data_IF_611224175597
#
_entry.id   IF_611224175597
#
_cell.length_a   1.000
_cell.length_b   1.000
_cell.length_c   1.000
_cell.angle_alpha   90.00
_cell.angle_beta   90.00
_cell.angle_gamma   90.00
#
_symmetry.space_group_name_H-M   'P 1'
#
loop_
_entity.id
_entity.type
_entity.pdbx_description
1 polymer ?
#
# COMPACT_ATOMS: atom_id res chain seq x y z
N UNK A 1 -5.75 100.97 35.56
CA UNK A 1 -5.73 100.65 34.14
C UNK A 1 -4.69 99.48 34.57
N UNK A 2 -4.75 98.36 34.68
CA UNK A 2 -4.57 97.28 34.75
C UNK A 2 -4.87 95.92 34.14
N UNK A 3 -3.92 95.53 32.65
CA UNK A 3 -3.96 94.59 31.81
C UNK A 3 -4.04 92.81 32.81
N UNK A 4 -4.53 92.22 32.81
CA UNK A 4 -4.21 90.89 33.27
C UNK A 4 -3.78 90.09 32.09
N UNK A 5 -3.01 89.48 31.73
CA UNK A 5 -3.17 88.28 30.32
C UNK A 5 -3.30 87.03 31.34
N UNK A 6 -3.58 86.02 30.48
CA UNK A 6 -3.83 84.70 31.07
C UNK A 6 -3.34 84.06 30.10
N UNK A 7 -2.35 83.00 30.36
CA UNK A 7 -1.27 82.21 29.80
C UNK A 7 -2.41 81.03 29.84
N UNK A 8 -2.70 80.78 28.93
CA UNK A 8 -3.18 79.44 28.64
C UNK A 8 -2.22 78.49 28.11
N UNK A 9 -1.98 77.34 29.33
CA UNK A 9 -0.84 75.81 28.79
C UNK A 9 -1.67 74.69 28.19
N UNK A 10 -1.37 74.64 27.29
CA UNK A 10 -1.32 73.54 26.50
C UNK A 10 -0.98 72.18 26.40
N UNK A 11 -1.56 71.72 27.28
CA UNK A 11 -0.96 70.16 27.62
C UNK A 11 -1.28 69.41 26.73
N UNK A 12 -0.33 68.89 25.46
CA UNK A 12 -0.32 68.14 24.56
C UNK A 12 -0.21 66.56 25.22
N UNK A 13 -1.02 65.74 25.30
CA UNK A 13 -0.90 64.61 25.86
C UNK A 13 -0.80 63.44 24.35
N UNK A 14 0.26 62.78 24.62
CA UNK A 14 0.90 62.03 23.46
C UNK A 14 0.56 60.48 23.87
N UNK A 15 -0.45 59.90 23.15
CA UNK A 15 -0.73 58.51 23.19
C UNK A 15 -0.31 57.64 22.78
N UNK A 16 0.76 57.12 23.41
CA UNK A 16 2.07 55.87 22.85
C UNK A 16 0.53 54.95 22.37
N UNK A 17 0.57 54.53 21.37
CA UNK A 17 0.00 53.52 20.53
C UNK A 17 0.90 52.28 20.74
N UNK A 18 0.87 51.68 21.62
CA UNK A 18 1.82 50.40 21.35
C UNK A 18 1.55 49.32 20.92
N UNK A 19 1.71 49.03 18.93
CA UNK A 19 1.47 48.46 17.86
C UNK A 19 2.06 46.92 18.24
N UNK A 20 1.21 46.00 19.06
CA UNK A 20 1.49 44.27 19.13
C UNK A 20 1.51 43.70 17.85
N UNK A 21 3.15 43.56 17.47
CA UNK A 21 3.04 43.09 16.43
C UNK A 21 2.82 41.25 16.67
N UNK A 22 1.51 41.14 16.47
CA UNK A 22 1.13 39.62 16.71
C UNK A 22 2.40 38.78 15.00
N UNK A 23 3.35 38.12 15.70
CA UNK A 23 4.30 37.77 14.56
C UNK A 23 3.30 36.22 13.74
N UNK A 24 2.52 36.04 13.13
CA UNK A 24 2.14 34.71 12.54
C UNK A 24 3.08 33.73 12.25
N UNK A 25 3.22 32.94 13.24
CA UNK A 25 4.08 31.47 12.97
C UNK A 25 3.35 30.88 11.84
N UNK A 26 4.41 31.29 10.18
CA UNK A 26 3.88 30.45 9.37
C UNK A 26 3.93 28.95 9.89
N UNK A 27 2.80 28.20 8.88
CA UNK A 27 3.12 27.08 9.16
C UNK A 27 4.29 26.48 8.21
N UNK A 28 4.69 25.71 8.91
CA UNK A 28 5.81 24.74 7.99
C UNK A 28 4.88 24.06 7.08
N UNK A 29 6.05 24.99 5.44
CA UNK A 29 5.47 24.42 4.30
C UNK A 29 5.10 22.84 4.14
N UNK A 30 4.28 22.57 3.59
CA UNK A 30 3.59 20.71 3.44
C UNK A 30 5.05 20.62 2.47
N UNK A 31 5.28 19.42 2.86
CA UNK A 31 5.95 18.75 2.07
C UNK A 31 5.65 17.64 1.54
N UNK A 32 6.33 17.02 0.57
CA UNK A 32 6.02 15.97 -0.14
C UNK A 32 6.47 14.37 0.45
N UNK A 33 5.93 13.54 0.27
CA UNK A 33 6.33 12.38 0.81
C UNK A 33 6.22 11.61 -0.54
N UNK A 34 7.45 10.59 -1.21
CA UNK A 34 7.55 9.98 -2.31
C UNK A 34 7.18 8.57 -1.92
N UNK A 35 5.91 8.04 -2.52
CA UNK A 35 5.65 6.63 -2.01
C UNK A 35 6.63 5.48 -3.43
N UNK A 36 6.87 4.84 -3.64
CA UNK A 36 7.21 3.53 -4.65
C UNK A 36 5.85 2.49 -4.27
N UNK A 37 5.07 2.39 -5.20
CA UNK A 37 4.61 1.82 -5.37
C UNK A 37 4.19 0.73 -6.68
N UNK A 38 4.29 -0.69 -6.59
CA UNK A 38 3.66 -1.19 -8.08
C UNK A 38 2.35 -1.00 -8.85
N UNK A 39 2.47 -0.21 -9.29
CA UNK A 39 0.64 0.38 -10.41
C UNK A 39 0.18 -0.60 -11.12
N UNK A 40 0.53 -2.32 -10.62
CA UNK A 40 -0.08 -3.58 -11.44
C UNK A 40 -1.08 -4.20 -10.75
N UNK A 41 -1.25 -3.86 -9.06
CA UNK A 41 -2.13 -4.74 -8.54
C UNK A 41 -3.27 -4.18 -8.28
N UNK A 42 -4.26 -4.26 -8.82
CA UNK A 42 -5.63 -3.84 -8.49
C UNK A 42 -6.46 -4.80 -7.66
N UNK A 43 -7.42 -4.41 -6.79
CA UNK A 43 -7.40 -2.96 -6.26
C UNK A 43 -6.65 -2.30 -5.40
N UNK A 44 -5.34 -2.93 -5.01
CA UNK A 44 -4.33 -2.00 -4.04
C UNK A 44 -3.85 -0.74 -4.67
N UNK A 45 -3.13 -1.22 -6.08
CA UNK A 45 -2.60 0.04 -7.10
C UNK A 45 -2.60 -0.19 -8.35
N UNK A 46 -3.28 0.45 -9.11
CA UNK A 46 -3.35 0.49 -10.41
C UNK A 46 -3.13 1.73 -10.83
N UNK A 47 -2.93 1.72 -12.62
CA UNK A 47 -3.08 2.53 -13.48
C UNK A 47 -4.06 2.91 -14.29
N UNK A 48 -5.04 4.16 -14.28
CA UNK A 48 -6.27 4.50 -14.69
C UNK A 48 -5.96 5.58 -15.59
N UNK A 49 -5.84 5.62 -16.59
CA UNK A 49 -5.40 6.99 -17.85
C UNK A 49 -4.42 7.61 -17.15
N UNK A 50 -3.17 7.07 -17.00
CA UNK A 50 -2.27 6.98 -16.65
C UNK A 50 -2.05 7.77 -14.95
N UNK A 51 -2.97 7.67 -14.42
CA UNK A 51 -3.09 8.11 -12.79
C UNK A 51 -3.34 7.11 -11.90
N UNK A 52 -2.42 6.48 -11.28
CA UNK A 52 -2.01 5.93 -10.18
C UNK A 52 -3.71 5.71 -8.82
N UNK A 53 -3.93 4.93 -9.01
CA UNK A 53 -5.50 4.92 -8.13
C UNK A 53 -5.42 3.05 -7.27
N UNK A 54 -6.10 3.58 -6.32
CA UNK A 54 -6.46 1.97 -4.97
C UNK A 54 -6.18 2.02 -4.06
N UNK A 55 -6.56 1.62 -3.22
CA UNK A 55 -6.86 1.14 -1.47
C UNK A 55 -5.68 1.77 -1.24
N UNK A 56 -4.23 2.02 -1.95
CA UNK A 56 -2.92 2.12 -1.39
C UNK A 56 -2.52 3.61 -1.76
N UNK A 57 -3.06 4.18 -3.10
CA UNK A 57 -2.86 5.04 -3.00
C UNK A 57 -3.78 5.71 -2.48
N UNK A 58 -4.60 5.59 -1.93
CA UNK A 58 -5.93 6.40 -1.31
C UNK A 58 -5.37 6.55 0.08
N UNK A 59 -4.90 5.26 0.92
CA UNK A 59 -4.18 5.50 2.04
C UNK A 59 -3.13 6.41 2.15
N UNK A 60 -2.28 5.98 1.24
CA UNK A 60 -0.97 7.04 1.02
C UNK A 60 -1.16 8.27 0.74
N UNK A 61 -2.43 9.03 0.56
CA UNK A 61 -3.12 10.18 0.28
C UNK A 61 -3.44 10.57 1.85
N UNK A 62 -4.64 9.70 2.48
CA UNK A 62 -5.03 9.97 3.62
C UNK A 62 -3.49 10.41 4.51
N UNK A 63 -2.92 9.19 4.28
CA UNK A 63 -1.93 9.56 5.82
C UNK A 63 -0.72 10.73 5.29
N UNK A 64 -0.75 11.08 4.44
CA UNK A 64 0.14 12.28 3.88
C UNK A 64 -0.66 13.81 4.28
N UNK A 65 -1.70 13.68 3.94
CA UNK A 65 -2.49 14.72 4.53
C UNK A 65 -3.04 14.79 6.42
N UNK A 66 -2.92 13.81 6.57
CA UNK A 66 -2.96 13.73 8.37
C UNK A 66 -1.54 14.37 9.22
N UNK A 67 -0.54 14.28 8.05
CA UNK A 67 0.52 14.47 8.70
C UNK A 67 0.86 16.47 8.00
N UNK A 68 -0.29 16.59 7.89
CA UNK A 68 0.27 18.26 6.94
C UNK A 68 1.11 18.18 5.92
N UNK A 69 1.15 16.98 4.64
CA UNK A 69 1.79 16.83 3.71
C UNK A 69 1.16 16.02 2.53
N UNK A 70 1.90 16.14 1.38
CA UNK A 70 1.47 15.60 0.10
C UNK A 70 2.21 14.32 -0.15
N UNK A 71 1.15 13.21 -0.77
CA UNK A 71 2.17 11.91 -1.50
C UNK A 71 2.01 12.33 -2.77
N UNK A 72 3.51 11.82 -3.15
CA UNK A 72 3.48 11.48 -4.86
C UNK A 72 4.12 10.06 -4.76
N UNK A 73 3.19 9.24 -6.02
CA UNK A 73 2.98 7.92 -6.35
C UNK A 73 4.01 7.87 -7.13
N UNK A 74 5.38 7.23 -7.14
CA UNK A 74 6.28 6.64 -8.02
C UNK A 74 6.34 5.46 -8.43
N UNK A 75 5.42 5.32 -9.55
CA UNK A 75 5.61 3.64 -10.09
C UNK A 75 7.37 2.94 -10.10
N UNK A 76 7.49 1.63 -9.62
CA UNK A 76 8.41 1.33 -9.72
C UNK A 76 7.75 -0.63 -9.31
N UNK A 77 8.58 -1.43 -10.12
CA UNK A 77 8.11 -2.73 -9.91
C UNK A 77 8.78 -3.08 -8.91
N UNK A 78 7.61 -4.17 -8.64
CA UNK A 78 7.78 -5.04 -6.92
C UNK A 78 9.24 -5.54 -7.09
N UNK A 79 9.72 -5.97 -7.81
CA UNK A 79 11.47 -7.13 -7.71
C UNK A 79 12.38 -5.73 -7.67
N UNK A 80 12.20 -4.40 -7.49
CA UNK A 80 13.48 -3.63 -7.74
C UNK A 80 12.69 -2.67 -6.30
N UNK A 81 11.61 -2.63 -5.87
CA UNK A 81 10.85 -1.91 -4.94
C UNK A 81 11.75 -1.63 -3.65
N UNK A 82 12.08 -2.45 -2.62
CA UNK A 82 13.39 -2.39 -1.67
C UNK A 82 14.24 -1.54 -1.93
N UNK A 83 15.02 -2.10 -2.90
CA UNK A 83 16.41 -1.81 -3.32
C UNK A 83 16.61 -0.13 -4.03
N UNK A 84 15.22 -0.09 -4.38
CA UNK A 84 14.65 1.67 -4.74
C UNK A 84 14.75 2.59 -3.16
N UNK A 85 13.97 2.33 -2.21
CA UNK A 85 13.41 2.63 -1.37
C UNK A 85 14.65 2.92 -0.38
N UNK A 86 15.61 1.81 -0.03
CA UNK A 86 17.62 1.52 0.57
C UNK A 86 17.75 2.62 -0.47
N UNK A 87 18.04 3.04 -1.84
CA UNK A 87 18.75 3.81 -2.21
C UNK A 87 18.46 5.07 -2.67
N UNK A 88 17.36 5.46 -1.30
CA UNK A 88 16.32 6.26 -1.64
C UNK A 88 15.70 7.34 -2.85
N UNK A 89 15.63 6.29 -3.61
CA UNK A 89 14.70 6.60 -4.68
C UNK A 89 12.90 7.73 -4.64
N UNK A 90 12.62 6.73 -3.35
CA UNK A 90 11.39 7.02 -2.44
C UNK A 90 11.78 7.33 -0.98
N UNK A 91 10.67 7.75 -0.58
CA UNK A 91 10.54 7.93 1.23
C UNK A 91 10.14 6.62 1.62
N UNK A 92 9.27 6.18 0.99
CA UNK A 92 8.46 5.06 1.68
C UNK A 92 7.78 3.93 0.27
N UNK A 93 7.80 3.05 0.77
CA UNK A 93 6.99 1.76 -0.72
C UNK A 93 5.46 1.48 0.38
N UNK A 94 4.59 1.44 -0.25
CA UNK A 94 3.68 1.44 -0.21
C UNK A 94 2.80 0.62 -1.27
N UNK A 95 2.87 -1.14 -1.70
CA UNK A 95 2.53 -1.66 -2.78
C UNK A 95 1.89 -3.50 -2.37
N UNK A 96 0.99 -3.00 -1.43
CA UNK A 96 0.52 -4.28 -0.91
C UNK A 96 1.61 -5.52 -0.42
N UNK A 97 2.48 -4.80 0.33
CA UNK A 97 3.88 -5.41 0.94
C UNK A 97 3.16 -6.39 2.20
N UNK A 98 3.53 -7.41 2.05
CA UNK A 98 3.48 -8.42 3.61
C UNK A 98 4.51 -8.11 4.19
N UNK A 99 4.34 -7.82 5.16
CA UNK A 99 5.96 -7.66 6.45
C UNK A 99 6.35 -9.00 6.87
N UNK A 100 6.98 -9.83 5.85
CA UNK A 100 7.79 -10.89 6.47
C UNK A 100 9.12 -10.95 7.67
N UNK A 101 9.33 -11.46 7.92
CA UNK A 101 10.75 -11.41 8.78
C UNK A 101 12.30 -11.49 7.85
N UNK A 102 11.84 -12.14 7.00
CA UNK A 102 13.08 -11.66 5.93
C UNK A 102 13.26 -10.42 5.37
N UNK A 103 12.34 -9.36 5.06
CA UNK A 103 12.13 -8.34 4.24
C UNK A 103 12.05 -7.22 6.09
N UNK A 104 11.61 -7.36 7.14
CA UNK A 104 11.74 -6.78 8.25
C UNK A 104 13.11 -6.84 8.36
N UNK A 105 14.07 -7.26 7.93
CA UNK A 105 15.90 -7.10 8.63
C UNK A 105 16.39 -5.88 7.63
N UNK A 106 15.78 -6.07 6.55
CA UNK A 106 16.05 -4.63 5.52
C UNK A 106 15.52 -3.35 5.95
N UNK A 107 14.01 -3.20 6.16
CA UNK A 107 13.04 -2.06 6.41
C UNK A 107 12.31 -2.28 7.54
N UNK A 108 11.93 -1.26 8.01
CA UNK A 108 10.49 -1.50 9.22
C UNK A 108 9.01 -1.44 8.20
N UNK A 109 8.33 -1.98 9.10
CA UNK A 109 6.99 -1.71 8.35
C UNK A 109 5.67 -1.07 9.42
N UNK A 110 4.83 -0.46 9.09
CA UNK A 110 3.98 0.45 9.36
C UNK A 110 2.76 -0.11 8.92
N UNK A 111 1.84 -1.78 9.47
CA UNK A 111 0.88 -2.11 8.79
C UNK A 111 -0.76 -1.38 8.97
N UNK A 112 -1.61 -2.16 7.83
CA UNK A 112 -2.93 -1.47 7.49
C UNK A 112 -3.68 -1.97 7.41
N UNK A 113 -3.63 -3.58 6.74
CA UNK A 113 -4.46 -4.41 6.43
C UNK A 113 -3.67 -6.02 6.97
N UNK A 114 -4.54 -6.70 6.70
CA UNK A 114 -4.08 -8.32 6.96
C UNK A 114 -4.60 -9.10 6.09
N UNK A 115 -4.00 -9.75 4.96
CA UNK A 115 -4.17 -10.59 3.69
C UNK A 115 -3.55 -11.48 3.72
N UNK A 116 -4.17 -12.74 2.98
CA UNK A 116 -4.19 -13.72 2.83
C UNK A 116 -3.80 -14.31 1.14
N UNK A 117 -2.95 -15.16 1.11
CA UNK A 117 -2.76 -15.72 -0.50
C UNK A 117 -3.87 -16.73 -0.77
N UNK A 118 -3.96 -16.39 -2.39
CA UNK A 118 -5.14 -17.60 -2.62
C UNK A 118 -4.83 -17.64 -4.17
N UNK A 119 -5.31 -19.25 -4.57
CA UNK A 119 -5.06 -19.26 -6.39
C UNK A 119 -6.62 -18.81 -6.75
N UNK A 120 -6.50 -18.39 -8.23
CA UNK A 120 -7.11 -17.98 -8.91
C UNK A 120 -7.59 -19.29 -10.34
N UNK A 121 -8.45 -19.63 -10.64
CA UNK A 121 -8.22 -20.77 -12.08
C UNK A 121 -9.56 -20.42 -12.59
N UNK A 122 -9.80 -21.04 -13.55
CA UNK A 122 -10.97 -20.99 -14.69
C UNK A 122 -12.43 -21.88 -13.99
N UNK A 123 -13.00 -21.16 -13.92
CA UNK A 123 -14.54 -21.43 -13.57
C UNK A 123 -14.73 -22.99 -14.06
N UNK A 124 -15.18 -23.72 -13.02
CA UNK A 124 -15.37 -25.00 -13.08
C UNK A 124 -14.21 -26.17 -12.93
N UNK A 125 -13.28 -25.34 -12.33
CA UNK A 125 -11.97 -25.67 -12.52
C UNK A 125 -10.69 -26.94 -12.95
N UNK A 126 -11.02 -26.80 -14.08
CA UNK A 126 -10.68 -27.89 -14.78
C UNK A 126 -9.39 -28.95 -14.53
N UNK A 127 -8.71 -27.94 -13.95
CA UNK A 127 -7.31 -28.45 -13.56
C UNK A 127 -7.39 -29.42 -12.11
N UNK A 128 -8.35 -29.45 -11.12
CA UNK A 128 -8.95 -30.00 -9.92
C UNK A 128 -8.07 -29.29 -8.71
N UNK A 129 -7.56 -27.82 -8.76
CA UNK A 129 -6.57 -27.14 -8.42
C UNK A 129 -7.16 -27.10 -6.41
N UNK A 130 -6.92 -27.79 -5.39
CA UNK A 130 -7.42 -27.35 -4.02
C UNK A 130 -6.56 -26.72 -3.12
N UNK A 131 -5.43 -26.38 -3.45
CA UNK A 131 -4.79 -25.71 -2.65
C UNK A 131 -2.84 -26.09 -3.40
N UNK A 132 -1.96 -25.81 -2.18
CA UNK A 132 -0.45 -25.78 -3.14
C UNK A 132 -0.09 -27.14 -3.76
N UNK A 133 -0.70 -28.31 -2.72
CA UNK A 133 -0.01 -29.67 -2.78
C UNK A 133 -0.82 -30.39 -4.14
N UNK A 134 -1.74 -29.61 -4.82
CA UNK A 134 -2.80 -30.04 -6.02
C UNK A 134 -1.86 -29.42 -7.12
N UNK A 135 -0.72 -28.45 -6.89
CA UNK A 135 -0.59 -28.26 -8.12
C UNK A 135 0.90 -28.75 -9.04
N UNK A 136 1.42 -29.85 -8.21
CA UNK A 136 2.15 -31.08 -9.09
C UNK A 136 1.96 -31.56 -10.17
N UNK A 137 2.75 -30.96 -11.08
CA UNK A 137 2.60 -31.19 -12.38
C UNK A 137 2.08 -30.20 -13.21
N UNK A 138 1.47 -29.09 -12.75
CA UNK A 138 0.77 -27.85 -12.66
C UNK A 138 1.61 -26.33 -13.34
N UNK A 139 0.74 -25.82 -14.25
CA UNK A 139 1.59 -24.30 -14.63
C UNK A 139 1.11 -23.02 -13.86
N UNK A 140 1.59 -22.47 -13.06
CA UNK A 140 1.28 -21.56 -11.85
C UNK A 140 1.92 -19.77 -12.58
N UNK A 141 0.86 -19.19 -12.66
CA UNK A 141 1.75 -17.73 -12.80
C UNK A 141 1.75 -16.88 -11.35
N UNK A 142 2.26 -16.18 -11.36
CA UNK A 142 3.16 -14.72 -10.19
C UNK A 142 3.70 -14.38 -10.54
N UNK A 143 3.78 -12.80 -9.71
CA UNK A 143 4.72 -12.18 -9.92
C UNK A 143 6.12 -11.69 -9.49
N UNK A 144 7.27 -11.53 -9.89
CA UNK A 144 8.39 -12.02 -9.38
C UNK A 144 8.67 -11.12 -7.55
N UNK A 145 9.07 -11.47 -6.96
CA UNK A 145 9.54 -11.39 -5.65
C UNK A 145 8.76 -11.42 -4.32
N UNK A 146 7.83 -11.55 -4.85
CA UNK A 146 6.27 -11.97 -4.32
C UNK A 146 6.79 -13.36 -3.27
N UNK A 147 5.73 -12.96 -2.10
CA UNK A 147 5.37 -14.24 -1.40
C UNK A 147 5.18 -15.71 -1.84
N UNK A 148 4.14 -15.70 -2.73
CA UNK A 148 3.63 -16.10 -3.64
C UNK A 148 4.84 -17.04 -4.17
N UNK A 149 5.47 -16.54 -4.72
CA UNK A 149 6.95 -17.15 -5.62
C UNK A 149 7.26 -17.70 -4.62
N UNK A 150 8.00 -17.80 -3.40
CA UNK A 150 8.41 -17.97 -2.69
C UNK A 150 7.87 -18.84 -2.15
N UNK A 151 6.68 -19.01 -1.75
CA UNK A 151 5.81 -20.18 -1.54
C UNK A 151 5.84 -21.45 -2.50
N UNK A 152 5.51 -21.09 -3.48
CA UNK A 152 5.87 -21.82 -5.04
C UNK A 152 7.41 -22.84 -4.82
N UNK A 153 8.01 -21.99 -4.36
CA UNK A 153 9.63 -22.34 -4.27
C UNK A 153 9.77 -23.55 -3.21
N UNK A 154 9.14 -23.75 -2.27
CA UNK A 154 9.09 -24.21 -1.12
C UNK A 154 8.03 -25.68 -1.25
N UNK A 155 6.81 -25.43 -2.22
CA UNK A 155 5.95 -26.72 -2.29
C UNK A 155 6.86 -26.94 -3.29
N UNK A 156 7.53 -26.60 -4.25
CA UNK A 156 8.50 -27.37 -4.85
C UNK A 156 9.69 -28.66 -4.68
N UNK A 157 9.94 -27.99 -4.02
CA UNK A 157 10.94 -28.25 -2.54
C UNK A 157 10.12 -29.47 -1.95
N UNK A 158 8.89 -29.37 -1.49
CA UNK A 158 8.26 -30.75 -0.23
C UNK A 158 7.60 -31.81 -1.75
N UNK A 159 7.38 -31.33 -2.95
CA UNK A 159 6.42 -32.44 -3.81
C UNK A 159 8.20 -32.77 -4.51
N UNK A 160 9.35 -32.59 -4.98
CA UNK A 160 10.63 -33.62 -4.93
C UNK A 160 10.79 -34.48 -4.43
N UNK A 161 10.89 -34.02 -2.98
CA UNK A 161 10.77 -35.17 -1.58
C UNK A 161 9.89 -36.17 -1.70
N UNK A 162 8.60 -35.80 -2.22
CA UNK A 162 7.71 -37.02 -2.22
C UNK A 162 7.81 -37.29 -3.53
N UNK A 163 8.56 -37.26 -4.59
CA UNK A 163 8.90 -38.06 -5.77
C UNK A 163 7.68 -37.90 -6.87
N UNK A 164 6.81 -36.57 -6.46
CA UNK A 164 6.38 -36.01 -7.39
C UNK A 164 6.54 -35.24 -8.34
N UNK A 165 5.70 -34.72 -9.08
CA UNK A 165 6.01 -33.78 -10.64
C UNK A 165 6.09 -32.27 -9.94
N UNK A 166 7.08 -31.42 -10.29
CA UNK A 166 7.38 -30.21 -10.18
C UNK A 166 6.43 -29.21 -10.57
N UNK A 167 5.82 -27.85 -10.20
CA UNK A 167 4.94 -27.25 -10.35
C UNK A 167 5.78 -26.33 -11.39
N UNK A 168 5.07 -26.00 -12.50
CA UNK A 168 5.62 -25.12 -13.50
C UNK A 168 5.61 -23.97 -13.28
N UNK A 169 6.86 -23.12 -12.23
CA UNK A 169 6.27 -21.63 -11.93
C UNK A 169 6.56 -20.34 -13.82
N UNK A 170 5.31 -19.84 -13.94
CA UNK A 170 5.66 -19.23 -14.76
C UNK A 170 5.69 -17.63 -14.40
N UNK A 171 7.12 -16.95 -14.25
CA UNK A 171 7.12 -15.52 -13.37
C UNK A 171 7.06 -14.44 -14.54
N UNK A 172 6.50 -13.42 -13.82
CA UNK A 172 6.15 -12.13 -14.33
C UNK A 172 6.37 -11.13 -13.68
N UNK A 173 7.43 -10.15 -14.63
CA UNK A 173 7.49 -8.62 -14.05
C UNK A 173 5.94 -7.77 -13.24
N UNK A 174 5.51 -7.96 -14.08
CA UNK A 174 4.07 -7.37 -13.59
C UNK A 174 2.79 -8.36 -12.72
N UNK A 175 2.30 -8.19 -12.16
CA UNK A 175 0.62 -8.94 -11.55
C UNK A 175 -0.21 -8.84 -12.91
N UNK A 176 -0.37 -7.94 -13.30
CA UNK A 176 -1.48 -7.53 -14.45
C UNK A 176 -1.39 -9.05 -15.90
N UNK A 177 0.13 -8.98 -16.03
CA UNK A 177 0.29 -9.96 -16.49
C UNK A 177 0.50 -11.00 -16.19
N UNK A 178 0.81 -11.87 -15.01
CA UNK A 178 0.38 -12.77 -14.71
C UNK A 178 -0.96 -13.43 -14.18
N UNK A 179 -1.70 -12.43 -14.48
CA UNK A 179 -3.04 -12.81 -14.35
C UNK A 179 -3.44 -13.15 -15.50
N UNK A 180 -3.06 -11.87 -16.56
CA UNK A 180 -3.13 -12.24 -17.91
C UNK A 180 -2.93 -13.47 -18.33
N UNK A 181 -1.45 -14.19 -17.82
CA UNK A 181 -1.90 -15.25 -18.51
C UNK A 181 -2.70 -16.54 -18.52
N UNK A 182 -3.05 -16.62 -17.26
CA UNK A 182 -4.36 -17.40 -16.67
C UNK A 182 -5.69 -17.06 -17.50
N UNK A 183 -5.95 -15.84 -17.93
CA UNK A 183 -7.26 -15.09 -18.58
C UNK A 183 -6.87 -15.64 -19.97
N UNK A 184 -5.61 -16.22 -20.48
CA UNK A 184 -5.52 -16.52 -21.88
C UNK A 184 -5.55 -18.00 -21.94
N UNK A 185 -5.35 -18.62 -21.00
CA UNK A 185 -5.41 -20.16 -20.78
C UNK A 185 -3.37 -20.37 -20.81
N UNK A 186 -2.52 -19.90 -20.75
CA UNK A 186 -1.64 -20.31 -20.81
C UNK A 186 -0.76 -21.13 -19.66
N UNK A 187 -1.83 -20.99 -18.84
CA UNK A 187 -1.33 -21.67 -17.31
C UNK A 187 -2.70 -22.27 -17.00
N UNK A 188 -2.51 -22.81 -15.71
CA UNK A 188 -3.43 -23.53 -14.87
C UNK A 188 -3.80 -22.66 -13.72
N UNK A 189 -3.43 -22.05 -13.42
CA UNK A 189 -3.89 -20.76 -12.18
C UNK A 189 -2.90 -19.87 -11.94
N UNK A 190 -3.53 -18.64 -11.42
CA UNK A 190 -2.75 -17.42 -10.79
C UNK A 190 -2.47 -17.45 -9.10
N UNK A 191 -1.41 -17.19 -8.94
CA UNK A 191 -1.19 -17.03 -7.17
C UNK A 191 -0.65 -15.87 -7.19
N UNK A 192 -1.72 -15.29 -6.42
CA UNK A 192 -1.51 -14.14 -5.62
C UNK A 192 -2.38 -13.67 -4.41
N UNK A 193 -2.33 -12.57 -3.62
CA UNK A 193 -3.00 -12.19 -2.91
C UNK A 193 -4.46 -12.26 -2.80
N UNK A 194 -5.24 -12.35 -1.80
CA UNK A 194 -6.78 -12.72 -2.18
C UNK A 194 -7.34 -11.12 -2.48
N UNK A 195 -6.53 -10.23 -3.01
CA UNK A 195 -7.38 -8.70 -2.91
C UNK A 195 -7.37 -8.76 -4.49
N UNK A 196 -6.30 -9.04 -5.29
CA UNK A 196 -6.44 -9.10 -6.61
C UNK A 196 -7.35 -10.59 -7.73
N UNK A 197 -7.14 -11.37 -6.87
CA UNK A 197 -7.75 -12.84 -6.93
C UNK A 197 -9.32 -12.44 -7.22
N UNK A 198 -9.84 -11.87 -6.11
CA UNK A 198 -11.49 -11.31 -5.51
C UNK A 198 -11.74 -10.27 -6.88
N UNK A 199 -10.88 -9.39 -7.26
CA UNK A 199 -11.07 -8.16 -8.15
C UNK A 199 -10.83 -8.90 -9.72
N UNK A 200 -9.92 -9.94 -9.88
CA UNK A 200 -9.94 -10.08 -11.38
C UNK A 200 -11.67 -11.27 -11.50
N UNK A 201 -12.03 -12.16 -10.23
CA UNK A 201 -13.24 -12.55 -10.13
C UNK A 201 -14.27 -12.22 -10.56
N UNK A 202 -14.50 -10.73 -9.74
CA UNK A 202 -15.25 -9.90 -9.95
C UNK A 202 -15.65 -8.92 -11.09
N UNK A 203 -14.47 -8.27 -11.58
CA UNK A 203 -14.08 -8.29 -12.86
C UNK A 203 -14.63 -8.68 -14.39
N UNK A 204 -14.06 -9.85 -14.04
CA UNK A 204 -14.15 -11.02 -15.24
C UNK A 204 -15.81 -11.26 -15.66
N UNK A 205 -16.90 -11.43 -14.95
CA UNK A 205 -18.01 -11.49 -15.02
C UNK A 205 -18.23 -13.00 -14.50
N UNK A 206 -17.39 -13.28 -13.97
CA UNK A 206 -17.51 -14.96 -13.05
C UNK A 206 -16.43 -16.28 -14.04
N UNK A 207 -15.75 -15.55 -15.03
CA UNK A 207 -15.02 -16.66 -15.35
C UNK A 207 -14.06 -17.37 -14.98
N UNK A 208 -13.75 -17.10 -13.87
CA UNK A 208 -12.37 -17.43 -13.21
C UNK A 208 -13.51 -17.73 -11.40
N UNK A 209 -12.60 -18.15 -10.60
CA UNK A 209 -13.14 -19.00 -9.80
C UNK A 209 -11.68 -19.18 -8.27
N UNK A 210 -11.77 -18.75 -6.80
CA UNK A 210 -10.92 -19.07 -6.03
C UNK A 210 -10.93 -20.64 -6.33
N UNK A 211 -9.50 -21.28 -5.98
CA UNK A 211 -9.36 -22.85 -5.60
C UNK A 211 -8.91 -23.23 -4.48
N UNK A 212 -9.04 -23.50 -3.64
CA UNK A 212 -8.99 -23.93 -1.95
C UNK A 212 -9.15 -22.97 -1.10
N UNK A 213 -8.87 -23.02 0.08
CA UNK A 213 -8.24 -21.75 1.69
C UNK A 213 -7.88 -20.88 0.85
N UNK A 214 -8.02 -19.48 1.37
CA UNK A 214 -6.87 -18.60 1.64
C UNK A 214 -5.61 -19.42 2.02
N UNK A 215 -4.68 -18.98 1.79
CA UNK A 215 -3.06 -19.71 2.43
C UNK A 215 -2.68 -18.59 3.42
N UNK A 216 -2.08 -18.45 4.51
CA UNK A 216 -1.20 -17.60 5.40
C UNK A 216 -1.79 -16.58 5.36
N UNK A 217 -2.52 -15.69 6.24
CA UNK A 217 -2.94 -14.48 6.26
C UNK A 217 -1.68 -13.71 7.29
N UNK A 218 -1.31 -12.63 6.29
CA UNK A 218 -0.02 -12.12 7.20
C UNK A 218 -0.67 -10.29 7.00
N UNK A 219 0.30 -9.36 7.80
CA UNK A 219 0.06 -8.18 7.82
C UNK A 219 0.44 -7.69 6.23
N UNK A 220 0.26 -6.53 5.57
CA UNK A 220 0.77 -5.63 4.91
C UNK A 220 1.15 -4.79 5.28
N UNK A 221 2.34 -3.80 4.89
CA UNK A 221 2.62 -2.61 5.74
C UNK A 221 3.32 -1.78 5.02
N UNK A 222 3.06 -0.18 4.84
CA UNK A 222 4.34 0.68 4.54
C UNK A 222 5.23 0.00 5.01
N UNK A 223 6.57 0.29 4.29
CA UNK A 223 7.58 -0.07 4.17
C UNK A 223 8.67 1.37 4.37
N UNK A 224 9.39 1.41 5.49
CA UNK A 224 10.59 2.41 6.07
C UNK A 224 11.95 2.25 6.02
N UNK A 225 12.87 3.14 5.42
CA UNK A 225 14.22 2.62 6.05
C UNK A 225 14.44 2.66 7.55
N UNK A 226 15.65 1.82 7.86
CA UNK A 226 15.73 1.41 9.37
C UNK A 226 16.06 3.09 9.75
N UNK A 227 15.47 3.51 11.03
CA UNK A 227 15.88 4.72 11.46
C UNK A 227 15.12 5.86 11.01
N UNK A 228 14.34 5.67 9.92
CA UNK A 228 13.45 6.82 9.76
C UNK A 228 12.50 7.04 10.14
N UNK A 229 12.42 8.47 10.61
CA UNK A 229 11.20 8.37 11.81
C UNK A 229 10.05 8.68 11.16
N UNK A 230 9.82 8.31 9.79
CA UNK A 230 8.44 8.30 8.82
C UNK A 230 8.04 7.14 9.45
N UNK A 231 8.43 5.99 9.58
CA UNK A 231 7.90 4.42 10.10
C UNK A 231 6.97 5.06 11.37
N UNK A 232 7.21 5.66 12.34
CA UNK A 232 6.57 6.21 13.68
C UNK A 232 5.38 6.72 13.51
N UNK A 233 5.89 7.64 12.54
CA UNK A 233 4.71 8.73 12.08
C UNK A 233 3.68 7.95 11.12
N UNK A 234 4.20 6.94 10.34
CA UNK A 234 3.04 6.30 9.72
C UNK A 234 2.48 5.38 10.80
N UNK A 235 2.93 4.77 11.72
CA UNK A 235 1.92 3.96 12.86
C UNK A 235 0.94 4.97 13.45
N UNK A 236 1.01 5.86 13.63
CA UNK A 236 0.37 6.71 14.44
C UNK A 236 -0.93 7.16 13.49
N UNK A 237 -0.34 7.65 12.34
CA UNK A 237 -1.34 8.09 11.02
C UNK A 237 -2.05 7.20 11.13
N UNK A 238 -2.00 5.83 10.61
CA UNK A 238 -2.98 4.52 10.20
C UNK A 238 -3.60 4.56 11.93
N UNK A 239 -3.72 4.30 12.90
CA UNK A 239 -4.20 3.97 14.00
C UNK A 239 -4.83 4.59 14.21
N UNK A 240 -4.92 6.66 13.80
CA UNK A 240 -5.91 7.76 13.41
C UNK A 240 -6.58 7.54 12.58
N UNK A 241 -6.56 7.28 11.12
CA UNK A 241 -7.17 6.67 10.30
C UNK A 241 -8.35 5.64 10.59
N UNK A 242 -7.95 4.25 11.26
CA UNK A 242 -8.70 3.95 11.64
C UNK A 242 -9.64 4.48 12.93
N UNK A 243 -8.99 5.14 13.79
CA UNK A 243 -10.21 5.56 14.86
C UNK A 243 -11.01 6.47 14.03
N UNK A 244 -10.92 7.45 13.07
CA UNK A 244 -11.54 8.30 12.66
C UNK A 244 -12.63 7.84 11.36
N UNK A 245 -12.37 6.54 11.51
CA UNK A 245 -13.43 5.50 10.36
C UNK A 245 -12.84 5.93 9.19
N UNK A 246 -12.04 6.59 8.92
CA UNK A 246 -11.37 6.81 7.72
C UNK A 246 -10.98 5.58 6.65
N UNK A 247 -9.73 4.73 7.33
CA UNK A 247 -9.54 3.55 6.66
C UNK A 247 -10.89 2.30 6.45
N UNK A 248 -11.89 2.55 7.15
CA UNK A 248 -13.14 1.87 6.89
C UNK A 248 -13.76 2.34 5.82
N UNK A 249 -13.97 3.61 5.73
CA UNK A 249 -14.72 3.93 3.91
C UNK A 249 -13.79 3.79 3.42
N UNK A 250 -11.84 4.01 3.10
CA UNK A 250 -11.35 3.71 1.91
C UNK A 250 -11.30 2.09 1.69
N UNK A 251 -11.40 1.15 2.34
CA UNK A 251 -11.53 -0.63 2.44
C UNK A 251 -12.71 -0.71 1.83
N UNK A 252 -13.75 -0.25 2.61
CA UNK A 252 -15.19 0.21 1.72
C UNK A 252 -15.38 0.51 0.49
N UNK A 253 -14.81 1.45 -0.22
CA UNK A 253 -14.92 1.91 -1.57
C UNK A 253 -13.82 0.55 -2.65
N UNK A 254 -13.06 0.44 -2.16
CA UNK A 254 -12.47 -0.70 -3.13
C UNK A 254 -13.00 -1.99 -2.73
N UNK A 255 -13.74 -2.32 -1.99
CA UNK A 255 -14.09 -4.15 -1.26
C UNK A 255 -13.40 -4.70 -0.57
N UNK A 256 -12.50 -3.72 0.15
CA UNK A 256 -11.58 -4.50 0.89
C UNK A 256 -11.99 -4.75 2.51
N UNK A 257 -12.74 -4.80 2.73
CA UNK A 257 -13.57 -4.18 4.50
C UNK A 257 -12.63 -5.55 5.16
N UNK A 258 -13.31 -6.47 4.59
CA UNK A 258 -12.67 -7.70 5.16
C UNK A 258 -11.23 -8.54 5.56
N UNK A 259 -10.04 -7.58 4.71
CA UNK A 259 -8.86 -7.54 5.56
C UNK A 259 -8.56 -6.32 6.03
N UNK A 260 -9.50 -5.50 6.64
CA UNK A 260 -9.52 -4.33 7.93
C UNK A 260 -8.18 -5.29 8.86
N UNK A 261 -6.97 -4.50 9.61
CA UNK A 261 -6.51 -5.23 10.70
C UNK A 261 -7.42 -5.41 11.76
N UNK A 262 -7.11 -6.48 12.26
CA UNK A 262 -7.81 -7.14 13.34
C UNK A 262 -7.98 -6.42 14.65
N UNK A 263 -8.26 -6.06 15.51
CA UNK A 263 -7.87 -5.03 16.93
C UNK A 263 -7.82 -6.43 18.06
#
# INVERSE_FOLDING_TARGET
MNSTRWLVACVLTVAAASVIAVSAMAAPAAKTIVFCSDTTYPPMESLQGGKAVGADIDIANAIAKSLGDQAQIKTTGFDVIIPALLAKKCDAVISAMTDTAARAKQVNFADYVTVGASLMVKKGNPSHITGLASLSGKSVAVEAATTEKAALDVENKTLAKGGKAKITIKIFPADTSAAAALLAGRVDAYFADATPVLYYIKTTGGKFQSAGPQIESAPEGIATRKGDPLGGQFKTAIAKLYANGTMKTILAKWGLSAFALKK
#
